data_IF_015820955098
#
_entry.id   IF_015820955098
#
_cell.length_a   1.000
_cell.length_b   1.000
_cell.length_c   1.000
_cell.angle_alpha   90.00
_cell.angle_beta   90.00
_cell.angle_gamma   90.00
#
_symmetry.space_group_name_H-M   'P 1'
#
loop_
_entity.id
_entity.type
_entity.pdbx_description
1 polymer ?
#
# COMPACT_ATOMS: atom_id res chain seq x y z
N UNK A 1 8.62 0.36 35.71
CA UNK A 1 8.28 0.20 34.03
C UNK A 1 7.39 -0.77 33.52
N UNK A 2 5.83 -0.31 33.75
CA UNK A 2 4.84 -1.16 33.46
C UNK A 2 5.50 -2.52 32.32
N UNK A 3 5.40 -3.50 32.14
CA UNK A 3 5.93 -4.31 30.90
C UNK A 3 4.79 -4.06 29.60
N UNK A 4 5.01 -3.54 28.81
CA UNK A 4 4.17 -2.57 27.43
C UNK A 4 3.50 -4.12 27.18
N UNK A 5 2.26 -4.34 27.33
CA UNK A 5 1.54 -6.00 26.56
C UNK A 5 1.91 -5.96 25.32
N UNK A 6 2.54 -6.96 24.83
CA UNK A 6 3.10 -7.78 23.42
C UNK A 6 1.35 -8.31 22.67
N UNK A 7 1.14 -7.92 21.65
CA UNK A 7 0.28 -8.69 20.76
C UNK A 7 1.07 -9.12 19.23
N UNK A 8 1.88 -10.25 19.90
CA UNK A 8 2.41 -10.89 18.70
C UNK A 8 1.61 -11.49 17.63
N UNK A 9 0.59 -12.05 17.81
CA UNK A 9 -0.05 -13.15 17.13
C UNK A 9 -1.28 -12.22 16.01
N UNK A 10 -1.42 -11.12 16.67
CA UNK A 10 -2.20 -9.93 16.12
C UNK A 10 -1.79 -9.24 15.15
N UNK A 11 -0.50 -8.38 15.35
CA UNK A 11 0.50 -7.96 14.50
C UNK A 11 1.27 -8.91 13.86
N UNK A 12 1.73 -10.23 13.49
CA UNK A 12 1.88 -10.91 12.74
C UNK A 12 0.50 -11.26 11.28
N UNK A 13 -0.89 -12.00 12.29
CA UNK A 13 -1.82 -11.69 10.87
C UNK A 13 -2.08 -10.41 10.70
N UNK A 14 -1.62 -9.55 10.97
CA UNK A 14 -2.28 -8.12 10.42
C UNK A 14 -1.14 -7.91 9.62
N UNK A 15 0.31 -8.27 9.81
CA UNK A 15 1.27 -7.99 8.77
C UNK A 15 1.35 -8.98 7.83
N UNK A 16 0.70 -9.88 7.98
CA UNK A 16 1.11 -11.27 7.32
C UNK A 16 -0.26 -11.16 6.23
N UNK A 17 -1.35 -10.33 6.47
CA UNK A 17 -2.64 -10.10 5.69
C UNK A 17 -2.31 -8.61 4.68
N UNK A 18 -1.08 -7.80 5.37
CA UNK A 18 -1.06 -6.99 4.55
C UNK A 18 -0.14 -7.27 3.36
N UNK A 19 1.01 -7.89 4.13
CA UNK A 19 2.49 -8.74 3.09
C UNK A 19 1.86 -9.28 2.08
N UNK A 20 0.86 -9.89 1.86
CA UNK A 20 0.67 -11.00 0.75
C UNK A 20 -0.43 -10.10 -0.25
N UNK A 21 -1.06 -9.04 0.06
CA UNK A 21 -1.73 -8.19 -0.91
C UNK A 21 -0.52 -7.63 -1.93
N UNK A 22 0.47 -7.31 -1.41
CA UNK A 22 1.83 -7.29 -3.05
C UNK A 22 1.97 -8.27 -3.99
N UNK A 23 2.73 -9.41 -3.57
CA UNK A 23 2.32 -10.95 -4.57
C UNK A 23 1.22 -10.82 -5.58
N UNK A 24 -0.23 -10.76 -4.21
CA UNK A 24 -0.97 -10.84 -5.24
C UNK A 24 -1.68 -9.93 -5.67
N UNK A 25 -1.23 -8.34 -5.72
CA UNK A 25 -1.76 -7.84 -6.73
C UNK A 25 -0.44 -7.81 -8.26
N UNK A 26 0.21 -8.05 -8.15
CA UNK A 26 1.39 -8.29 -9.29
C UNK A 26 1.14 -9.36 -9.94
N UNK A 27 1.19 -10.45 -9.19
CA UNK A 27 0.57 -11.98 -10.17
C UNK A 27 -1.17 -11.73 -10.88
N UNK A 28 -1.96 -10.89 -10.25
CA UNK A 28 -3.20 -10.53 -10.38
C UNK A 28 -2.85 -9.84 -11.72
N UNK A 29 -2.30 -8.79 -12.01
CA UNK A 29 -2.06 -8.31 -13.35
C UNK A 29 -0.94 -8.98 -14.01
N UNK A 30 -0.02 -9.47 -13.78
CA UNK A 30 0.54 -10.31 -15.00
C UNK A 30 -0.52 -11.15 -15.52
N UNK A 31 -1.43 -11.86 -14.73
CA UNK A 31 -2.46 -13.16 -15.26
C UNK A 31 -3.59 -12.54 -16.35
N UNK A 32 -3.72 -10.68 -15.86
CA UNK A 32 -4.25 -10.13 -16.46
C UNK A 32 -3.98 -9.54 -17.91
N UNK A 33 -2.79 -9.52 -18.07
CA UNK A 33 -2.05 -8.60 -19.52
C UNK A 33 -1.45 -9.89 -20.41
N UNK A 34 -2.13 -11.09 -19.22
CA UNK A 34 -1.75 -12.50 -19.95
C UNK A 34 -3.07 -13.63 -20.74
N UNK A 35 -3.84 -13.33 -20.13
CA UNK A 35 -5.05 -14.15 -20.19
C UNK A 35 -6.67 -13.27 -20.97
N UNK A 36 -5.76 -11.78 -21.06
CA UNK A 36 -6.96 -10.96 -21.42
C UNK A 36 -6.68 -10.58 -22.71
N UNK A 37 -7.57 -9.83 -23.67
CA UNK A 37 -7.40 -9.24 -24.73
C UNK A 37 -6.56 -8.14 -24.45
N UNK A 38 -5.85 -7.06 -24.53
CA UNK A 38 -5.21 -5.50 -24.38
C UNK A 38 -6.92 -4.29 -23.98
N UNK A 39 -7.64 -4.46 -25.06
CA UNK A 39 -9.15 -3.86 -24.58
C UNK A 39 -9.81 -4.54 -23.47
N UNK A 40 -9.51 -5.47 -23.01
CA UNK A 40 -10.40 -6.14 -22.33
C UNK A 40 -9.71 -5.80 -20.73
N UNK A 41 -8.11 -5.75 -20.42
CA UNK A 41 -7.59 -5.60 -19.34
C UNK A 41 -7.94 -4.30 -18.72
N UNK A 42 -7.86 -3.00 -20.19
CA UNK A 42 -8.44 -1.62 -19.95
C UNK A 42 -9.67 -1.53 -18.79
N UNK A 43 -11.08 -2.37 -19.61
CA UNK A 43 -12.03 -2.19 -19.41
C UNK A 43 -11.63 -2.64 -17.78
N UNK A 44 -11.40 -4.48 -17.70
CA UNK A 44 -11.53 -4.69 -16.10
C UNK A 44 -10.19 -3.50 -15.31
N UNK A 45 -9.57 -2.93 -15.60
CA UNK A 45 -8.93 -2.14 -14.62
C UNK A 45 -9.79 -0.71 -14.54
N UNK A 46 -10.09 -0.29 -14.91
CA UNK A 46 -11.16 0.35 -15.21
C UNK A 46 -12.52 0.20 -14.00
N UNK A 47 -13.32 -0.97 -14.94
CA UNK A 47 -14.47 -1.57 -13.23
C UNK A 47 -13.23 -1.85 -12.12
N UNK A 48 -12.29 -2.59 -12.02
CA UNK A 48 -11.65 -2.77 -10.81
C UNK A 48 -11.92 -1.39 -10.21
N UNK A 49 -11.23 -0.17 -10.60
CA UNK A 49 -10.92 0.96 -9.38
C UNK A 49 -12.46 1.45 -9.13
N UNK A 50 -13.35 1.36 -9.82
CA UNK A 50 -14.42 1.43 -9.98
C UNK A 50 -15.51 0.91 -8.42
N UNK A 51 -15.46 -0.61 -8.59
CA UNK A 51 -15.82 -1.09 -7.69
C UNK A 51 -14.74 -0.90 -6.70
N UNK A 52 -13.38 -0.28 -6.36
CA UNK A 52 -12.79 -0.29 -5.09
C UNK A 52 -13.41 0.92 -4.46
N UNK A 53 -13.88 1.92 -5.17
CA UNK A 53 -14.42 3.02 -4.96
C UNK A 53 -15.68 3.01 -3.84
N UNK A 54 -16.43 1.76 -4.67
CA UNK A 54 -18.02 1.72 -4.46
C UNK A 54 -17.49 0.64 -2.43
N UNK A 55 -16.34 0.12 -3.01
CA UNK A 55 -16.34 -0.73 -1.44
C UNK A 55 -15.61 0.35 -0.61
N UNK A 56 -14.62 1.55 -0.66
CA UNK A 56 -14.96 2.35 0.65
C UNK A 56 -15.61 3.04 1.02
N UNK A 57 -16.67 3.17 -0.05
CA UNK A 57 -17.98 4.22 0.19
C UNK A 57 -19.28 3.40 1.08
N UNK A 58 -19.61 2.00 0.68
CA UNK A 58 -19.91 1.27 1.53
C UNK A 58 -19.16 0.84 2.45
N UNK A 59 -17.58 1.07 2.89
CA UNK A 59 -17.16 0.52 3.99
C UNK A 59 -17.02 1.76 5.12
N UNK A 60 -17.88 3.09 4.62
CA UNK A 60 -17.92 3.93 5.84
C UNK A 60 -19.62 3.59 6.38
N UNK A 61 -20.35 2.75 6.18
CA UNK A 61 -22.07 2.51 7.04
C UNK A 61 -21.51 1.21 7.67
N UNK A 62 -20.25 0.31 7.28
CA UNK A 62 -20.34 -0.91 7.72
C UNK A 62 -19.87 -1.04 9.78
N UNK A 63 -20.62 -1.52 10.10
CA UNK A 63 -20.22 -1.29 11.74
C UNK A 63 -19.42 -1.86 12.29
N UNK A 64 -17.91 -1.27 12.69
CA UNK A 64 -17.18 -2.08 13.94
C UNK A 64 -15.72 -1.58 12.82
N UNK A 65 -14.47 -1.04 13.36
CA UNK A 65 -13.49 -0.86 13.19
C UNK A 65 -12.74 -1.49 12.43
N UNK A 66 -12.64 -2.41 12.78
CA UNK A 66 -12.04 -3.59 11.80
C UNK A 66 -12.95 -4.11 10.92
N UNK A 67 -13.83 -3.79 9.84
CA UNK A 67 -14.12 -4.21 9.17
C UNK A 67 -14.58 -2.97 8.22
N UNK A 68 -14.28 -1.88 8.72
CA UNK A 68 -14.27 -0.50 8.27
C UNK A 68 -12.77 -0.48 7.58
N UNK A 69 -11.53 -0.88 8.32
CA UNK A 69 -10.56 -0.69 7.98
C UNK A 69 -10.46 -2.03 6.48
N UNK A 70 -10.95 -3.03 6.72
CA UNK A 70 -10.78 -4.17 6.09
C UNK A 70 -11.29 -3.89 4.36
N UNK A 71 -12.22 -2.75 4.46
CA UNK A 71 -12.95 -2.64 3.43
C UNK A 71 -12.33 -1.31 2.87
N UNK A 72 -11.73 -0.26 3.22
CA UNK A 72 -10.73 0.60 3.49
C UNK A 72 -9.50 0.61 2.74
N UNK A 73 -8.90 -0.84 2.70
CA UNK A 73 -8.09 -1.76 2.85
C UNK A 73 -8.29 -2.04 0.97
N UNK A 74 -9.05 -3.23 1.17
CA UNK A 74 -9.22 -3.88 0.23
C UNK A 74 -9.95 -2.76 -1.22
N UNK A 75 -10.54 -2.02 -0.57
CA UNK A 75 -10.92 -0.86 -1.79
C UNK A 75 -9.88 -0.38 -2.05
N UNK A 76 -9.15 0.71 -1.24
CA UNK A 76 -7.69 1.18 -1.81
C UNK A 76 -6.75 0.54 -2.25
N UNK A 77 -6.66 -0.89 -2.16
CA UNK A 77 -5.84 -1.79 -3.27
C UNK A 77 -6.77 -1.45 -4.79
N UNK A 78 -7.79 -2.06 -4.84
CA UNK A 78 -8.78 -2.03 -5.95
C UNK A 78 -8.71 -1.01 -6.87
N UNK A 79 -8.31 0.13 -6.13
CA UNK A 79 -8.73 1.53 -6.74
C UNK A 79 -7.45 2.17 -7.30
N UNK A 80 -6.26 1.75 -6.51
CA UNK A 80 -4.86 1.69 -6.89
C UNK A 80 -4.57 1.35 -7.81
N UNK A 81 -4.39 -0.38 -7.89
CA UNK A 81 -4.36 -1.02 -9.26
C UNK A 81 -5.39 -0.79 -10.19
N UNK A 82 -6.59 -0.37 -10.10
CA UNK A 82 -7.17 -0.44 -11.18
C UNK A 82 -7.48 1.33 -11.82
N UNK A 83 -7.52 2.19 -11.04
CA UNK A 83 -7.86 3.46 -11.66
C UNK A 83 -5.82 4.60 -11.30
N UNK A 84 -5.19 3.85 -10.71
CA UNK A 84 -3.30 4.17 -10.34
C UNK A 84 -2.82 3.72 -12.04
N UNK A 85 -2.24 2.24 -11.48
CA UNK A 85 -1.77 1.48 -12.36
C UNK A 85 -2.18 1.47 -13.52
N UNK A 86 -3.45 0.99 -14.00
CA UNK A 86 -4.24 0.18 -15.44
C UNK A 86 -4.15 1.58 -15.98
N UNK A 87 -4.41 2.66 -15.66
CA UNK A 87 -4.76 4.10 -16.34
C UNK A 87 -3.55 4.70 -16.53
N UNK A 88 -2.68 4.60 -15.99
CA UNK A 88 -1.30 5.24 -16.19
C UNK A 88 -0.92 4.25 -17.47
N UNK A 89 -1.31 2.66 -17.40
CA UNK A 89 -0.85 1.56 -18.61
C UNK A 89 -1.27 2.01 -19.66
N UNK A 90 -2.76 2.25 -19.90
CA UNK A 90 -3.44 2.81 -21.08
C UNK A 90 -2.95 4.15 -21.19
N UNK A 91 -2.80 5.28 -20.88
CA UNK A 91 -2.62 6.32 -21.62
C UNK A 91 -0.56 6.12 -21.83
N UNK A 92 -0.01 5.46 -21.31
CA UNK A 92 1.14 4.85 -21.65
C UNK A 92 1.27 3.94 -23.31
N UNK A 93 0.55 3.02 -23.00
CA UNK A 93 0.06 2.26 -24.43
C UNK A 93 -0.53 3.58 -25.14
N UNK A 94 -1.23 4.19 -25.14
CA UNK A 94 -2.08 4.90 -25.83
C UNK A 94 -1.00 6.04 -26.78
N UNK A 95 -0.24 6.59 -26.40
CA UNK A 95 1.07 7.39 -26.77
C UNK A 95 1.86 6.93 -26.99
N UNK A 96 2.29 5.35 -26.96
CA UNK A 96 3.25 4.57 -26.99
C UNK A 96 4.70 4.78 -26.55
N UNK A 97 4.41 5.12 -25.24
CA UNK A 97 5.82 5.41 -24.74
C UNK A 97 6.57 4.04 -24.24
N UNK A 98 7.60 4.14 -24.52
CA UNK A 98 8.19 2.70 -24.61
C UNK A 98 8.98 2.31 -23.10
N UNK A 99 8.70 1.12 -22.67
CA UNK A 99 9.32 0.17 -21.70
C UNK A 99 11.10 1.06 -21.61
N UNK A 100 11.75 0.65 -20.42
CA UNK A 100 12.50 1.22 -20.25
C UNK A 100 13.29 -0.42 -20.08
N UNK A 101 14.15 -1.07 -21.35
CA UNK A 101 15.39 -1.64 -21.37
C UNK A 101 16.47 -1.79 -20.76
N UNK A 102 17.28 -2.65 -20.14
CA UNK A 102 18.35 -2.95 -19.98
C UNK A 102 18.85 -4.19 -20.11
N UNK A 103 19.92 -4.15 -20.84
CA UNK A 103 20.46 -5.65 -21.25
C UNK A 103 19.44 -6.11 -21.82
N UNK A 104 18.39 -5.97 -22.63
CA UNK A 104 17.22 -6.69 -23.34
C UNK A 104 16.25 -7.41 -22.25
N UNK A 105 16.20 -6.94 -21.28
CA UNK A 105 15.17 -7.01 -20.20
C UNK A 105 14.43 -5.77 -20.13
N UNK A 106 13.21 -5.85 -19.52
CA UNK A 106 12.31 -4.76 -19.31
C UNK A 106 12.68 -4.47 -17.86
N UNK A 107 13.19 -3.56 -17.40
CA UNK A 107 13.53 -2.96 -16.18
C UNK A 107 12.67 -1.93 -15.35
N UNK A 108 11.88 -1.36 -16.18
CA UNK A 108 10.63 -0.59 -15.41
C UNK A 108 9.65 -0.49 -16.77
N UNK A 109 8.35 -0.76 -16.77
CA UNK A 109 7.19 -1.09 -17.03
C UNK A 109 6.39 1.11 -17.77
N UNK A 110 5.98 0.80 -18.83
CA UNK A 110 5.79 2.47 -19.33
C UNK A 110 4.90 2.93 -18.54
N UNK A 111 3.89 2.63 -17.57
CA UNK A 111 3.07 3.30 -16.46
C UNK A 111 3.99 3.97 -15.58
N UNK A 112 4.93 3.11 -15.04
CA UNK A 112 5.77 3.16 -13.97
C UNK A 112 6.72 5.33 -14.58
N UNK A 113 7.26 4.77 -15.69
CA UNK A 113 7.31 6.36 -16.32
C UNK A 113 6.73 7.71 -16.59
N UNK A 114 5.53 7.32 -16.34
CA UNK A 114 4.44 8.70 -16.30
C UNK A 114 4.30 9.08 -14.95
N UNK A 115 4.08 8.13 -14.01
CA UNK A 115 3.73 8.07 -12.90
C UNK A 115 4.63 9.03 -11.93
N UNK A 116 5.96 9.64 -12.27
CA UNK A 116 6.74 11.00 -11.59
C UNK A 116 5.84 12.45 -11.84
N UNK A 117 5.63 12.14 -13.14
CA UNK A 117 4.39 13.25 -13.32
C UNK A 117 3.45 13.52 -12.65
N UNK A 118 2.73 12.78 -11.70
CA UNK A 118 1.96 12.82 -10.83
C UNK A 118 2.52 13.89 -9.55
N UNK A 119 3.48 13.93 -9.36
CA UNK A 119 4.32 14.71 -7.86
C UNK A 119 4.34 15.94 -7.34
N UNK A 120 3.71 16.41 -9.05
CA UNK A 120 2.72 17.86 -8.66
C UNK A 120 1.75 17.64 -7.63
N UNK A 121 0.58 16.68 -8.03
CA UNK A 121 -0.91 16.97 -7.54
C UNK A 121 -0.52 16.00 -6.30
N UNK A 122 0.63 15.02 -6.28
CA UNK A 122 0.94 14.71 -4.96
C UNK A 122 1.68 15.57 -3.56
N UNK A 123 2.09 16.37 -4.22
CA UNK A 123 2.90 17.67 -3.00
C UNK A 123 1.88 18.85 -2.73
N UNK A 124 0.55 18.88 -4.09
CA UNK A 124 -0.34 19.29 -3.41
C UNK A 124 -1.42 19.09 -2.13
N UNK A 125 -1.56 17.49 -2.71
CA UNK A 125 -2.52 16.56 -1.70
C UNK A 125 -2.04 16.78 -0.14
N UNK A 126 -0.22 16.13 -0.22
CA UNK A 126 0.40 16.26 0.86
C UNK A 126 0.48 17.54 1.74
N UNK A 127 0.81 18.75 0.73
CA UNK A 127 0.57 19.59 1.74
C UNK A 127 -0.98 19.99 2.43
N UNK A 128 -1.85 19.69 2.13
CA UNK A 128 -2.99 19.97 2.64
C UNK A 128 -3.27 18.65 4.14
N UNK A 129 -3.00 17.32 3.58
CA UNK A 129 -2.96 16.48 4.64
C UNK A 129 -2.23 17.37 6.02
N UNK A 130 -0.65 17.68 5.64
CA UNK A 130 0.27 18.11 6.53
C UNK A 130 -0.36 19.27 7.22
N UNK A 131 -0.69 20.07 6.42
CA UNK A 131 -1.01 21.54 7.23
C UNK A 131 -2.51 21.93 7.78
N UNK A 132 -3.81 21.07 6.96
CA UNK A 132 -4.45 21.52 7.02
C UNK A 132 -5.42 20.74 8.09
N UNK A 133 -5.51 19.10 8.33
CA UNK A 133 -6.11 18.39 8.70
C UNK A 133 -4.91 17.30 9.84
N UNK A 134 -6.05 17.73 11.05
CA UNK A 134 -5.88 16.21 12.03
C UNK A 134 -6.01 15.05 11.59
N UNK A 135 -5.01 14.29 10.64
CA UNK A 135 -5.58 12.84 10.15
C UNK A 135 -4.99 11.86 11.24
N UNK A 136 -5.90 10.45 10.95
CA UNK A 136 -5.44 9.29 12.04
C UNK A 136 -4.52 8.52 11.73
N UNK A 137 -3.41 9.10 10.35
CA UNK A 137 -2.76 8.76 10.19
C UNK A 137 -1.24 8.47 11.04
N UNK A 138 -0.51 7.49 11.29
CA UNK A 138 0.82 7.56 12.56
C UNK A 138 1.94 8.15 11.54
N UNK A 139 2.09 7.97 10.33
CA UNK A 139 2.80 8.85 9.60
C UNK A 139 2.70 10.41 9.17
N UNK A 140 1.70 10.89 9.17
CA UNK A 140 1.48 11.93 9.04
C UNK A 140 1.57 12.62 10.29
N UNK A 141 1.19 12.71 10.89
CA UNK A 141 1.43 12.66 12.25
C UNK A 141 2.34 13.07 13.21
N UNK A 142 3.15 12.14 12.82
CA UNK A 142 4.76 12.11 13.01
C UNK A 142 5.35 13.11 12.38
N UNK A 143 5.33 13.28 10.74
CA UNK A 143 5.56 14.68 10.15
C UNK A 143 5.14 15.94 10.71
N UNK A 144 4.16 15.84 11.29
CA UNK A 144 3.54 17.37 11.80
C UNK A 144 3.74 17.57 13.05
N UNK A 145 3.97 16.24 14.10
CA UNK A 145 4.85 16.41 15.41
C UNK A 145 6.46 16.99 15.07
N UNK A 146 7.03 16.36 14.58
CA UNK A 146 8.37 16.93 13.81
C UNK A 146 8.62 18.24 13.26
N UNK A 147 7.72 18.75 11.86
CA UNK A 147 7.73 20.13 11.55
C UNK A 147 7.03 21.49 12.42
N UNK A 148 6.05 20.81 12.79
CA UNK A 148 5.04 22.36 13.67
C UNK A 148 5.41 22.35 15.55
N UNK A 149 5.96 20.76 15.92
CA UNK A 149 6.60 21.09 17.47
C UNK A 149 5.03 21.48 18.09
N UNK A 150 5.30 22.29 19.57
CA UNK A 150 4.91 23.15 19.92
C UNK A 150 3.20 23.77 19.03
N UNK A 151 3.71 24.25 18.07
CA UNK A 151 2.42 24.91 17.27
C UNK A 151 1.45 23.92 16.21
N UNK A 152 1.33 22.37 16.69
CA UNK A 152 0.93 21.62 15.94
C UNK A 152 -0.76 21.94 16.15
N UNK A 153 -1.18 22.30 17.35
CA UNK A 153 -2.42 22.73 18.19
C UNK A 153 -3.23 23.79 17.25
N UNK A 154 -1.94 24.78 16.68
CA UNK A 154 -2.67 26.00 16.35
C UNK A 154 -2.88 25.91 14.92
N UNK A 155 -1.87 25.66 14.07
CA UNK A 155 -2.01 25.49 12.74
C UNK A 155 -3.08 23.96 12.44
N UNK A 156 -3.08 23.05 12.52
CA UNK A 156 -4.09 21.17 12.91
C UNK A 156 -5.26 21.80 13.28
N UNK A 157 -6.32 22.64 12.90
CA UNK A 157 -7.70 22.64 13.89
C UNK A 157 -8.55 22.00 13.90
N UNK A 158 -8.48 21.34 12.59
CA UNK A 158 -10.18 20.76 12.29
C UNK A 158 -9.48 19.39 11.71
N UNK A 159 -10.28 17.95 12.61
CA UNK A 159 -10.06 16.78 12.70
C UNK A 159 -11.10 16.32 11.59
N UNK A 160 -10.81 15.78 10.70
CA UNK A 160 -11.51 15.33 9.24
C UNK A 160 -12.59 14.06 10.35
N UNK A 161 -13.46 14.07 9.78
CA UNK A 161 -14.54 13.03 10.39
C UNK A 161 -14.10 11.86 10.21
N UNK A 162 -14.48 11.05 11.66
CA UNK A 162 -13.64 9.42 11.87
C UNK A 162 -14.03 8.84 10.81
N UNK A 163 -14.12 8.65 9.48
CA UNK A 163 -14.63 7.37 9.21
C UNK A 163 -13.28 6.18 8.70
N UNK A 164 -13.09 5.01 9.64
CA UNK A 164 -11.87 4.33 9.77
C UNK A 164 -11.65 3.78 7.88
N UNK A 165 -12.67 3.72 7.52
CA UNK A 165 -12.19 2.96 5.67
C UNK A 165 -11.85 4.15 5.05
N UNK A 166 -12.70 5.55 5.04
CA UNK A 166 -11.98 6.42 4.25
C UNK A 166 -10.51 7.01 5.01
N UNK A 167 -10.21 7.10 6.11
CA UNK A 167 -9.08 6.97 6.77
C UNK A 167 -7.74 5.95 6.14
N UNK A 168 -8.37 4.93 6.45
CA UNK A 168 -7.32 3.51 5.58
C UNK A 168 -6.94 3.51 3.78
N UNK A 169 -8.03 4.02 3.59
CA UNK A 169 -8.55 4.09 2.11
C UNK A 169 -6.74 5.29 1.79
N UNK A 170 -6.87 6.43 2.22
CA UNK A 170 -6.03 7.46 1.89
C UNK A 170 -4.93 7.15 2.30
N UNK A 171 -5.09 6.14 3.69
CA UNK A 171 -3.52 5.91 4.21
C UNK A 171 -2.91 5.39 3.27
N UNK A 172 -3.36 4.25 2.97
CA UNK A 172 -2.85 3.15 2.30
C UNK A 172 -2.77 4.19 0.55
N UNK A 173 -3.31 4.76 -0.12
CA UNK A 173 -2.99 5.46 -1.35
C UNK A 173 -2.03 6.67 -1.41
N UNK A 174 -2.16 7.63 -0.13
CA UNK A 174 -0.67 8.58 0.37
C UNK A 174 0.50 7.82 0.04
N UNK A 175 0.93 6.44 0.96
CA UNK A 175 2.01 6.01 1.12
C UNK A 175 2.38 5.34 -0.01
N UNK A 176 1.51 4.79 -1.06
CA UNK A 176 1.80 3.64 -2.01
C UNK A 176 2.20 4.59 -2.94
N UNK A 177 1.78 6.18 -2.93
CA UNK A 177 2.10 7.53 -4.02
C UNK A 177 3.75 7.84 -3.44
N UNK A 178 3.07 7.80 -2.13
CA UNK A 178 4.66 8.40 -2.12
C UNK A 178 6.03 7.51 -1.90
N UNK A 179 6.05 6.20 -2.14
CA UNK A 179 7.00 5.17 -1.93
C UNK A 179 6.77 5.32 -3.88
N UNK A 180 5.82 4.70 -4.33
CA UNK A 180 6.06 4.60 -5.67
C UNK A 180 7.07 5.96 -6.49
N UNK A 181 6.49 7.07 -6.15
CA UNK A 181 6.99 8.10 -6.59
C UNK A 181 8.71 8.17 -6.18
N UNK A 182 9.39 8.18 -4.58
CA UNK A 182 10.83 8.03 -4.28
C UNK A 182 10.98 7.01 -5.30
N UNK A 183 11.03 5.45 -5.45
CA UNK A 183 11.23 4.59 -6.00
C UNK A 183 11.38 4.85 -7.56
N UNK A 184 10.48 5.55 -8.16
CA UNK A 184 10.96 6.06 -9.50
C UNK A 184 11.72 7.13 -9.54
N UNK A 185 12.24 7.99 -8.56
CA UNK A 185 12.84 8.83 -8.79
C UNK A 185 14.30 8.50 -8.58
N UNK A 186 14.53 7.37 -7.48
CA UNK A 186 15.73 6.51 -7.47
C UNK A 186 16.36 5.73 -8.74
N UNK A 187 15.38 5.32 -9.13
CA UNK A 187 15.34 4.85 -10.45
C UNK A 187 15.55 5.34 -12.10
N UNK A 188 15.12 7.13 -12.07
CA UNK A 188 15.47 7.60 -12.90
C UNK A 188 16.79 7.65 -12.84
N UNK A 189 17.70 7.49 -14.31
CA UNK A 189 18.83 7.57 -14.69
C UNK A 189 19.11 9.13 -14.48
N UNK A 190 18.53 9.74 -15.11
CA UNK A 190 18.96 11.35 -15.34
C UNK A 190 19.49 11.90 -13.38
N UNK A 191 18.34 11.29 -12.69
CA UNK A 191 18.71 11.84 -10.62
C UNK A 191 19.60 10.93 -10.65
N UNK A 192 19.22 9.88 -10.15
CA UNK A 192 20.24 8.91 -9.06
C UNK A 192 20.54 7.30 -9.66
N UNK A 193 19.44 7.03 -10.45
CA UNK A 193 20.31 5.68 -11.30
C UNK A 193 19.83 4.91 -10.70
N UNK A 194 19.70 3.07 -11.63
CA UNK A 194 19.27 2.32 -10.64
C UNK A 194 20.79 1.34 -9.57
N UNK A 195 21.72 1.52 -10.26
CA UNK A 195 23.37 1.10 -9.32
C UNK A 195 23.64 2.37 -8.30
N UNK A 196 23.18 3.17 -7.95
CA UNK A 196 23.86 4.48 -7.06
C UNK A 196 23.93 4.53 -5.84
N UNK A 197 24.65 4.70 -4.93
CA UNK A 197 24.52 4.60 -3.96
C UNK A 197 23.46 4.91 -3.01
N UNK A 198 23.00 5.86 -3.43
CA UNK A 198 22.15 6.79 -2.46
C UNK A 198 21.11 5.68 -2.52
N UNK A 199 20.55 5.24 -3.79
CA UNK A 199 19.37 3.96 -3.74
C UNK A 199 19.47 3.00 -3.26
N UNK A 200 20.73 1.94 -2.83
CA UNK A 200 20.88 1.42 -1.63
C UNK A 200 20.78 1.95 -0.41
N UNK A 201 21.43 3.00 0.00
CA UNK A 201 21.02 3.76 1.60
C UNK A 201 19.87 4.10 1.73
N UNK A 202 19.01 4.57 0.69
CA UNK A 202 17.28 4.22 1.28
C UNK A 202 16.86 3.28 1.31
N UNK A 203 17.20 2.01 0.52
CA UNK A 203 16.80 0.61 0.25
C UNK A 203 17.44 0.06 1.95
N UNK A 204 18.29 0.78 2.74
CA UNK A 204 19.18 0.00 3.64
C UNK A 204 18.15 0.58 5.05
N UNK A 205 17.44 1.81 4.72
CA UNK A 205 17.00 2.89 5.40
C UNK A 205 15.64 2.55 5.39
N UNK A 206 14.84 2.45 4.85
CA UNK A 206 13.57 1.77 4.47
C UNK A 206 13.64 0.16 5.39
N UNK A 207 14.44 -0.76 4.83
CA UNK A 207 14.52 -2.16 5.83
C UNK A 207 14.78 -1.74 7.63
N UNK A 208 15.81 -0.75 7.69
CA UNK A 208 15.91 -0.53 9.29
C UNK A 208 14.52 0.27 9.91
N UNK A 209 13.71 1.37 9.33
CA UNK A 209 12.71 1.44 9.39
C UNK A 209 11.88 0.74 9.75
N UNK A 210 11.47 0.06 8.85
CA UNK A 210 10.54 -1.36 9.08
C UNK A 210 10.40 -2.02 10.12
N UNK A 211 12.08 -2.51 10.54
CA UNK A 211 11.89 -3.09 11.52
C UNK A 211 11.47 -1.86 12.79
N UNK A 212 11.86 -1.13 12.98
CA UNK A 212 11.25 -0.25 14.00
C UNK A 212 9.76 -0.43 14.00
N UNK A 213 9.13 0.10 13.49
CA UNK A 213 7.60 0.22 12.62
C UNK A 213 7.23 -1.59 13.22
N UNK A 214 7.34 -2.37 12.93
CA UNK A 214 6.83 -3.56 13.38
C UNK A 214 7.13 -3.95 14.63
N UNK A 215 8.46 -3.21 15.72
CA UNK A 215 8.36 -3.25 17.12
C UNK A 215 7.36 -2.30 17.82
N UNK A 216 6.62 -0.86 17.25
CA UNK A 216 5.56 -0.77 17.73
C UNK A 216 4.49 -1.32 16.91
N UNK A 217 4.32 -2.25 16.19
CA UNK A 217 3.02 -2.93 15.64
C UNK A 217 3.05 -3.85 16.85
N UNK A 218 4.01 -4.21 17.25
CA UNK A 218 3.35 -4.62 18.27
C UNK A 218 2.87 -4.43 19.65
N UNK A 219 2.45 -3.96 19.48
CA UNK A 219 2.29 -2.68 21.24
C UNK A 219 0.75 -2.81 20.94
N UNK A 220 -0.01 -2.43 19.60
CA UNK A 220 -0.90 -1.89 18.91
C UNK A 220 -1.85 -2.92 19.29
N UNK A 221 -3.07 -2.74 20.06
CA UNK A 221 -4.00 -3.74 20.73
C UNK A 221 -5.35 -3.56 19.74
N UNK A 222 -5.40 -2.74 19.10
CA UNK A 222 -6.59 -2.36 18.49
C UNK A 222 -6.74 -3.60 16.58
N UNK A 223 -7.21 -4.09 16.64
CA UNK A 223 -7.08 -4.69 15.11
C UNK A 223 -6.93 -3.52 13.88
N UNK A 224 -7.89 -2.63 13.73
CA UNK A 224 -7.89 -2.25 13.13
C UNK A 224 -6.31 -0.67 12.61
N UNK A 225 -6.24 -0.29 14.18
CA UNK A 225 -5.69 0.18 13.85
C UNK A 225 -4.18 -0.51 13.78
N UNK A 226 -4.07 -2.14 14.42
CA UNK A 226 -3.02 -2.35 13.76
C UNK A 226 -2.63 -2.79 12.24
N UNK A 227 -3.92 -3.16 11.47
CA UNK A 227 -3.86 -3.12 9.78
C UNK A 227 -3.32 -1.74 9.64
N UNK A 228 -3.85 -0.94 10.12
CA UNK A 228 -3.42 0.49 9.44
C UNK A 228 -1.96 0.64 9.53
N UNK A 229 -1.12 0.12 10.60
CA UNK A 229 0.23 0.48 10.81
C UNK A 229 0.84 -0.94 10.41
N UNK A 230 0.40 -2.38 9.88
CA UNK A 230 1.28 -3.44 9.17
C UNK A 230 0.97 -2.26 7.42
N UNK A 231 -0.22 -1.72 7.39
CA UNK A 231 0.04 -0.92 5.62
C UNK A 231 1.05 -0.45 5.60
N UNK A 232 1.60 0.63 6.53
CA UNK A 232 2.71 1.78 6.35
C UNK A 232 4.06 0.66 6.84
N UNK A 233 4.05 -0.64 7.59
CA UNK A 233 5.33 -1.35 7.84
C UNK A 233 5.27 -2.05 6.49
N UNK A 234 4.66 -2.54 5.71
CA UNK A 234 4.33 -3.43 4.64
C UNK A 234 5.38 -2.54 3.26
N UNK A 235 4.66 -1.77 3.24
CA UNK A 235 4.89 -0.83 1.98
C UNK A 235 6.38 -0.24 2.60
N UNK A 236 6.75 0.40 3.33
CA UNK A 236 8.33 0.28 3.76
C UNK A 236 9.30 -0.68 3.59
N UNK A 237 9.06 -2.00 4.13
CA UNK A 237 9.42 -3.56 3.71
C UNK A 237 9.44 -3.59 2.59
N UNK A 238 8.57 -3.50 1.52
CA UNK A 238 8.40 -3.81 0.53
C UNK A 238 9.38 -3.17 -0.47
N UNK A 239 10.04 -2.07 0.13
CA UNK A 239 10.76 -0.82 -0.75
C UNK A 239 12.39 -1.59 -1.25
N UNK A 240 13.00 -2.21 -0.05
CA UNK A 240 14.29 -3.15 -0.17
C UNK A 240 14.04 -4.37 -1.56
N UNK A 241 12.94 -4.84 -0.77
CA UNK A 241 12.63 -6.06 -1.62
C UNK A 241 12.38 -5.87 -3.51
N UNK A 242 11.91 -4.35 -3.55
CA UNK A 242 11.83 -4.04 -4.98
C UNK A 242 13.21 -3.66 -5.54
N UNK A 243 13.96 -2.75 -4.68
CA UNK A 243 15.13 -2.38 -5.04
C UNK A 243 16.31 -3.73 -5.78
N UNK A 244 16.30 -4.97 -4.47
CA UNK A 244 16.66 -6.01 -4.70
C UNK A 244 15.98 -6.95 -5.89
N UNK A 245 14.89 -6.90 -5.68
CA UNK A 245 14.43 -7.89 -7.57
C UNK A 245 15.05 -7.42 -8.90
N UNK A 246 15.03 -5.77 -8.32
CA UNK A 246 15.34 -4.97 -9.58
C UNK A 246 17.40 -4.91 -10.15
N UNK A 247 17.59 -5.33 -8.97
CA UNK A 247 19.46 -5.62 -9.29
C UNK A 247 19.41 -7.56 -9.43
N UNK A 248 17.90 -7.92 -9.69
CA UNK A 248 18.04 -9.48 -9.89
C UNK A 248 19.01 -10.17 -8.81
N UNK A 249 18.50 -9.85 -7.69
CA UNK A 249 19.46 -10.72 -6.56
C UNK A 249 18.37 -12.17 -5.94
N UNK A 250 17.46 -11.99 -6.46
CA UNK A 250 16.44 -13.10 -6.48
C UNK A 250 15.53 -13.10 -7.98
N UNK A 251 14.91 -14.63 -8.12
CA UNK A 251 13.47 -14.58 -8.81
C UNK A 251 12.21 -14.59 -8.13
N UNK A 252 11.85 -13.12 -8.00
CA UNK A 252 10.66 -13.09 -7.98
C UNK A 252 9.22 -14.23 -8.23
N UNK A 253 9.06 -14.81 -7.38
CA UNK A 253 8.07 -15.82 -7.57
C UNK A 253 6.80 -14.93 -7.80
N UNK A 254 6.22 -14.10 -7.66
CA UNK A 254 4.97 -13.04 -8.12
C UNK A 254 5.04 -12.93 -9.37
N UNK A 255 6.17 -12.80 -9.96
CA UNK A 255 6.66 -12.12 -11.22
C UNK A 255 6.16 -13.39 -12.19
N UNK A 256 6.30 -14.50 -11.39
CA UNK A 256 6.61 -15.75 -12.66
C UNK A 256 4.87 -16.58 -11.94
N UNK A 257 4.11 -16.20 -12.24
CA UNK A 257 2.69 -16.82 -11.57
C UNK A 257 2.62 -17.91 -12.16
N UNK A 258 2.93 -18.44 -13.32
CA UNK A 258 2.94 -19.90 -13.72
C UNK A 258 3.82 -20.89 -13.40
N UNK A 259 4.97 -20.49 -13.11
CA UNK A 259 6.19 -21.31 -12.90
C UNK A 259 5.94 -21.80 -11.10
N UNK A 260 5.51 -20.79 -10.41
CA UNK A 260 5.21 -20.36 -8.93
C UNK A 260 3.43 -20.38 -8.59
N UNK A 261 3.12 -21.39 -9.68
CA UNK A 261 1.44 -21.62 -9.58
C UNK A 261 0.98 -22.21 -7.84
N UNK A 262 1.56 -23.14 -7.09
CA UNK A 262 1.35 -23.97 -6.17
C UNK A 262 1.72 -23.00 -4.85
N UNK A 263 2.56 -22.19 -5.12
CA UNK A 263 3.05 -21.52 -3.56
C UNK A 263 1.86 -20.20 -3.87
N UNK A 264 1.30 -19.28 -4.99
CA UNK A 264 0.59 -18.43 -4.93
C UNK A 264 -0.88 -18.73 -5.10
N UNK A 265 -1.37 -20.09 -5.09
CA UNK A 265 -2.43 -20.94 -4.37
C UNK A 265 -2.68 -20.69 -2.79
N UNK A 266 -1.23 -21.16 -2.42
CA UNK A 266 -0.67 -20.64 -0.44
C UNK A 266 -1.25 -19.92 -0.22
N UNK A 267 -0.58 -19.05 -1.02
CA UNK A 267 -0.53 -17.43 -0.29
C UNK A 267 -2.37 -16.97 -1.13
N UNK A 268 -2.83 -17.33 -1.70
CA UNK A 268 -4.33 -17.02 -1.76
C UNK A 268 -5.02 -17.51 -1.01
N UNK A 269 -4.90 -18.96 -0.40
CA UNK A 269 -6.11 -19.09 0.09
C UNK A 269 -5.78 -18.88 1.89
N UNK A 270 -4.27 -18.82 2.17
CA UNK A 270 -3.78 -18.47 3.20
C UNK A 270 -4.60 -16.97 3.74
N UNK A 271 -4.35 -16.18 2.53
CA UNK A 271 -5.24 -14.41 2.89
C UNK A 271 -6.61 -14.72 2.70
N UNK A 272 -7.28 -15.44 1.93
CA UNK A 272 -8.89 -15.45 2.29
C UNK A 272 -9.07 -16.20 3.43
N UNK A 273 -8.36 -17.03 3.89
CA UNK A 273 -8.38 -17.96 5.84
C UNK A 273 -8.61 -16.47 6.67
N UNK A 274 -7.19 -15.67 6.54
CA UNK A 274 -7.00 -14.65 7.66
C UNK A 274 -7.95 -13.56 7.12
N UNK A 275 -8.42 -12.92 5.95
CA UNK A 275 -9.73 -11.95 5.91
C UNK A 275 -10.67 -12.68 6.23
N UNK A 276 -10.62 -14.11 6.66
CA UNK A 276 -12.45 -14.22 6.84
C UNK A 276 -12.65 -14.15 8.28
N UNK A 277 -11.13 -14.85 9.02
CA UNK A 277 -11.21 -15.13 10.12
C UNK A 277 -11.18 -13.90 10.88
N UNK A 278 -10.18 -12.50 10.44
CA UNK A 278 -10.13 -11.20 11.29
C UNK A 278 -11.58 -10.37 11.12
N UNK A 279 -12.45 -10.53 9.88
CA UNK A 279 -13.83 -10.47 9.81
C UNK A 279 -14.60 -10.55 10.43
N UNK A 280 -14.66 -12.26 10.62
CA UNK A 280 -15.69 -12.39 11.69
C UNK A 280 -15.36 -12.17 13.32
N UNK A 281 -14.09 -12.07 13.77
CA UNK A 281 -13.64 -11.41 14.87
C UNK A 281 -14.15 -10.06 15.26
N UNK A 282 -14.19 -9.12 14.36
CA UNK A 282 -14.67 -7.87 13.88
C UNK A 282 -16.37 -7.95 14.31
N UNK A 283 -16.92 -8.70 13.85
CA UNK A 283 -18.29 -9.09 14.23
C UNK A 283 -18.55 -9.55 15.49
N UNK A 284 -17.90 -10.22 16.18
CA UNK A 284 -17.94 -11.02 17.65
C UNK A 284 -17.97 -9.66 18.68
N UNK A 285 -16.84 -8.77 18.48
CA UNK A 285 -17.25 -7.81 19.55
C UNK A 285 -18.56 -6.91 20.46
N UNK A 286 -19.68 -7.31 19.02
CA UNK A 286 -20.87 -6.83 19.55
C UNK A 286 -21.69 -7.99 20.78
N UNK A 287 -21.10 -8.87 20.54
CA UNK A 287 -22.07 -9.99 21.19
C UNK A 287 -21.84 -9.58 22.75
N UNK A 288 -21.10 -9.05 23.13
CA UNK A 288 -20.78 -8.98 24.76
C UNK A 288 -21.35 -7.74 25.58
N UNK A 289 -22.15 -6.94 24.56
CA UNK A 289 -22.73 -5.59 24.52
C UNK A 289 -23.92 -5.32 24.95
N UNK A 290 -25.08 -6.59 24.27
CA UNK A 290 -26.00 -6.54 24.67
C UNK A 290 -26.72 -7.61 25.49
N UNK A 291 -26.41 -7.60 26.95
CA UNK A 291 -27.06 -8.46 28.08
C UNK A 291 -27.30 -7.09 28.87
#
# INVERSE_FOLDING_TARGET
MEKKKTYWWRTIASFVLVLFTMPLGHALMILMEKFMDPVAVHYAGFTMGFVGLIMVIVGVFVKGDTRQTLWGLIGGLLFWTGWVEFLFLYYARRYGVPPEIEHGKVVTKPEYLIMPASFGLWMMVMTMYIFSTRNGCDFITWIQEKLFGKHKNKIVVQPMTHHTSIITFMELNMILWAFYLLLMFCYDKNFLGDHHPVTYLIGISCFIGSLFMFRRQLHIAAWGANIRMAVATVIVFWTPVEILGRINFFKEFWVHPQEYRIPLLFILGAFILLLGYMWLKGAKKKRITNK
#
